data_IF_904172546323
#
_entry.id   IF_904172546323
#
_cell.length_a   1.000
_cell.length_b   1.000
_cell.length_c   1.000
_cell.angle_alpha   90.00
_cell.angle_beta   90.00
_cell.angle_gamma   90.00
#
_symmetry.space_group_name_H-M   'P 1'
#
loop_
_entity.id
_entity.type
_entity.pdbx_description
1 polymer ?
#
# COMPACT_ATOMS: atom_id res chain seq x y z
N UNK A 1 -30.45 6.61 -14.39
CA UNK A 1 -29.35 6.73 -14.72
C UNK A 1 -28.62 7.17 -13.20
N UNK A 2 -27.86 6.65 -12.55
CA UNK A 2 -27.51 7.67 -11.48
C UNK A 2 -26.24 8.45 -11.84
N UNK A 3 -26.47 9.58 -12.33
CA UNK A 3 -25.31 10.72 -12.65
C UNK A 3 -24.81 10.76 -11.71
N UNK A 4 -23.15 10.05 -12.08
CA UNK A 4 -21.92 10.49 -10.68
C UNK A 4 -21.35 11.40 -11.30
N UNK A 5 -21.40 12.81 -10.40
CA UNK A 5 -20.90 14.16 -11.24
C UNK A 5 -19.90 14.49 -10.78
N UNK A 6 -18.60 13.73 -10.69
CA UNK A 6 -17.18 13.18 -10.58
C UNK A 6 -17.04 11.93 -10.48
N UNK A 7 -16.06 11.97 -11.82
CA UNK A 7 -15.61 10.31 -12.00
C UNK A 7 -14.69 9.54 -10.67
N UNK A 8 -15.10 8.68 -10.49
CA UNK A 8 -14.77 7.81 -9.05
C UNK A 8 -13.34 7.59 -8.98
N UNK A 9 -12.40 8.41 -7.65
CA UNK A 9 -11.18 8.13 -7.39
C UNK A 9 -10.73 6.59 -7.16
N UNK A 10 -11.72 5.90 -6.48
CA UNK A 10 -11.25 4.58 -5.98
C UNK A 10 -12.85 3.57 -5.78
N UNK A 11 -12.37 2.32 -6.77
CA UNK A 11 -13.39 1.47 -6.05
C UNK A 11 -13.28 0.30 -5.45
N UNK A 12 -13.75 -0.20 -4.50
CA UNK A 12 -13.60 -0.98 -3.85
C UNK A 12 -14.81 -2.31 -3.73
N UNK A 13 -14.33 -2.85 -4.47
CA UNK A 13 -15.07 -4.55 -4.28
C UNK A 13 -15.05 -5.11 -3.41
N UNK A 14 -15.89 -5.51 -2.51
CA UNK A 14 -16.06 -5.87 -1.06
C UNK A 14 -16.89 -7.12 -1.27
N UNK A 15 -16.15 -8.61 -0.36
CA UNK A 15 -17.16 -9.77 0.03
C UNK A 15 -17.10 -10.60 -1.15
N UNK A 16 -15.97 -10.74 -2.08
CA UNK A 16 -16.34 -11.14 -3.72
C UNK A 16 -16.27 -12.73 -3.09
N UNK A 17 -16.63 -13.50 -3.78
CA UNK A 17 -16.90 -14.91 -3.65
C UNK A 17 -15.11 -15.55 -4.00
N UNK A 18 -14.80 -15.95 -2.98
CA UNK A 18 -13.06 -16.63 -2.90
C UNK A 18 -12.90 -17.33 -4.83
N UNK A 19 -13.97 -18.06 -5.19
CA UNK A 19 -14.25 -18.81 -6.76
C UNK A 19 -13.90 -17.94 -7.68
N UNK A 20 -14.31 -16.66 -6.96
CA UNK A 20 -14.57 -15.39 -8.12
C UNK A 20 -13.57 -14.86 -8.82
N UNK A 21 -13.02 -14.30 -7.44
CA UNK A 21 -11.43 -13.65 -7.36
C UNK A 21 -10.54 -13.45 -8.66
N UNK A 22 -9.82 -14.86 -8.67
CA UNK A 22 -8.96 -15.25 -10.03
C UNK A 22 -9.53 -14.26 -11.22
N UNK A 23 -11.02 -14.58 -11.63
CA UNK A 23 -11.32 -14.31 -12.69
C UNK A 23 -11.63 -12.88 -12.71
N UNK A 24 -12.25 -12.34 -11.75
CA UNK A 24 -12.59 -10.48 -11.70
C UNK A 24 -10.81 -10.21 -11.90
N UNK A 25 -9.66 -10.65 -10.78
CA UNK A 25 -8.30 -10.02 -11.39
C UNK A 25 -8.14 -10.52 -13.15
N UNK A 26 -7.91 -11.45 -13.22
CA UNK A 26 -7.30 -11.38 -14.81
C UNK A 26 -8.43 -10.44 -15.67
N UNK A 27 -10.02 -10.40 -15.59
CA UNK A 27 -10.93 -9.54 -16.72
C UNK A 27 -10.07 -8.05 -16.35
N UNK A 28 -10.06 -7.66 -14.83
CA UNK A 28 -9.18 -6.28 -14.28
C UNK A 28 -7.84 -6.22 -15.44
N UNK A 29 -6.95 -7.14 -15.28
CA UNK A 29 -5.75 -6.93 -15.53
C UNK A 29 -5.57 -6.32 -16.90
N UNK A 30 -6.50 -6.84 -17.80
CA UNK A 30 -6.84 -6.57 -19.36
C UNK A 30 -6.44 -4.73 -19.35
N UNK A 31 -6.81 -4.33 -17.80
CA UNK A 31 -6.66 -2.73 -17.80
C UNK A 31 -5.50 -2.19 -17.11
N UNK A 32 -4.34 -3.37 -17.04
CA UNK A 32 -3.11 -2.55 -16.06
C UNK A 32 -2.47 -1.28 -16.52
N UNK A 33 -2.79 -0.85 -17.97
CA UNK A 33 -2.18 0.76 -18.35
C UNK A 33 -2.99 1.68 -17.53
N UNK A 34 -4.18 1.54 -17.29
CA UNK A 34 -4.72 2.42 -16.63
C UNK A 34 -5.33 2.21 -15.33
N UNK A 35 -4.67 0.99 -14.99
CA UNK A 35 -5.61 0.48 -13.11
C UNK A 35 -4.50 0.09 -12.44
N UNK A 36 -4.71 0.32 -11.32
CA UNK A 36 -3.89 -0.25 -9.88
C UNK A 36 -4.61 -1.14 -9.46
N UNK A 37 -4.18 -2.38 -8.72
CA UNK A 37 -5.20 -3.01 -7.98
C UNK A 37 -4.23 -3.41 -7.32
N UNK A 38 -5.01 -3.52 -5.70
CA UNK A 38 -4.15 -4.16 -4.42
C UNK A 38 -5.73 -5.19 -3.85
N UNK A 39 -5.03 -6.65 -3.80
CA UNK A 39 -5.90 -7.54 -3.57
C UNK A 39 -4.94 -8.13 -2.37
N UNK A 40 -5.32 -8.85 -1.19
CA UNK A 40 -4.71 -10.07 -0.13
C UNK A 40 -4.94 -11.29 -0.69
N UNK A 41 -4.38 -12.41 -0.41
CA UNK A 41 -4.90 -13.32 -0.43
C UNK A 41 -5.85 -13.82 0.89
N UNK A 42 -5.72 -13.16 1.51
CA UNK A 42 -6.38 -13.21 3.05
C UNK A 42 -7.70 -12.23 2.89
N UNK A 43 -8.11 -11.55 2.22
CA UNK A 43 -9.13 -10.21 2.20
C UNK A 43 -9.83 -10.60 0.95
N UNK A 44 -11.30 -10.70 0.95
CA UNK A 44 -12.00 -11.06 -0.02
C UNK A 44 -12.66 -9.42 -0.76
N UNK A 45 -11.29 -8.89 -0.43
CA UNK A 45 -11.78 -7.45 -0.89
C UNK A 45 -10.74 -7.15 -2.40
N UNK A 46 -11.13 -6.05 -3.33
CA UNK A 46 -10.25 -5.99 -4.44
C UNK A 46 -10.21 -4.22 -4.66
N UNK A 47 -9.13 -3.37 -4.05
CA UNK A 47 -9.05 -2.17 -3.96
C UNK A 47 -8.44 -1.93 -5.75
N UNK A 48 -9.32 -0.90 -5.94
CA UNK A 48 -9.07 -0.59 -7.68
C UNK A 48 -8.75 1.36 -7.98
N UNK A 49 -7.82 1.61 -8.10
CA UNK A 49 -7.23 2.92 -8.07
C UNK A 49 -6.88 2.54 -9.60
N UNK A 50 -6.68 4.63 -10.09
CA UNK A 50 -5.71 4.38 -11.33
C UNK A 50 -4.50 4.47 -11.45
N UNK A 51 -4.06 3.92 -12.42
CA UNK A 51 -2.25 3.44 -12.58
C UNK A 51 -1.58 4.60 -11.91
N UNK A 52 -0.12 4.49 -10.91
CA UNK A 52 0.46 5.24 -10.37
C UNK A 52 -0.35 6.48 -9.49
N UNK A 53 -1.33 5.65 -8.81
CA UNK A 53 -1.84 6.86 -7.92
C UNK A 53 -1.26 5.90 -6.75
N UNK A 54 -0.61 6.27 -6.21
CA UNK A 54 -0.13 5.88 -4.38
C UNK A 54 0.57 6.82 -3.69
N UNK A 55 1.08 6.32 -2.94
CA UNK A 55 1.79 7.24 -1.52
C UNK A 55 2.70 7.78 -2.35
N UNK A 56 3.46 7.02 -2.87
CA UNK A 56 5.02 7.53 -3.09
C UNK A 56 5.17 8.50 -4.03
N UNK A 57 4.00 7.99 -5.56
CA UNK A 57 3.95 9.28 -6.25
C UNK A 57 3.04 10.60 -5.90
N UNK A 58 2.30 10.41 -4.68
CA UNK A 58 1.87 11.60 -4.27
C UNK A 58 3.08 12.30 -3.34
N UNK A 59 4.19 11.85 -3.08
CA UNK A 59 5.48 12.23 -2.51
C UNK A 59 6.00 13.09 -3.21
N UNK A 60 6.26 12.29 -4.14
CA UNK A 60 7.08 13.26 -5.99
C UNK A 60 6.50 14.17 -6.40
N UNK A 61 4.88 13.87 -5.99
CA UNK A 61 4.39 15.26 -6.66
C UNK A 61 4.52 16.31 -5.96
N UNK A 62 4.13 16.47 -4.49
CA UNK A 62 4.49 17.25 -3.68
C UNK A 62 6.24 17.65 -3.19
N UNK A 63 7.14 17.32 -3.22
CA UNK A 63 8.55 17.37 -2.78
C UNK A 63 9.31 17.21 -3.83
N UNK A 64 8.58 16.59 -5.01
CA UNK A 64 10.54 16.67 -5.84
C UNK A 64 10.26 14.85 -6.21
N UNK A 65 11.13 14.47 -7.56
CA UNK A 65 11.35 13.25 -7.74
C UNK A 65 12.44 12.61 -6.59
N UNK A 66 13.44 13.21 -6.43
CA UNK A 66 14.40 12.60 -5.87
C UNK A 66 13.99 13.42 -3.82
N UNK A 67 13.16 13.32 -3.64
CA UNK A 67 13.05 13.34 -2.43
C UNK A 67 12.99 12.41 -1.41
N UNK A 68 14.22 12.67 -0.48
CA UNK A 68 14.35 11.84 0.77
C UNK A 68 14.02 11.85 2.12
N UNK A 69 13.21 11.05 2.39
CA UNK A 69 12.31 10.28 3.22
C UNK A 69 12.34 9.07 4.09
N UNK A 70 12.31 9.32 5.37
CA UNK A 70 11.66 7.75 6.34
C UNK A 70 10.47 7.57 6.44
N UNK A 71 9.74 6.27 6.27
CA UNK A 71 8.39 6.18 6.23
C UNK A 71 8.04 4.76 6.87
N UNK A 72 7.01 4.98 7.76
CA UNK A 72 6.31 3.48 8.42
C UNK A 72 5.05 3.78 7.49
N UNK A 73 4.90 2.37 7.77
CA UNK A 73 3.72 1.72 7.14
C UNK A 73 2.99 0.63 8.27
N UNK A 74 1.88 0.21 7.71
CA UNK A 74 1.36 -1.15 8.21
C UNK A 74 0.73 -1.95 7.47
N UNK A 75 0.98 -1.64 6.25
CA UNK A 75 -0.64 -2.76 5.15
C UNK A 75 0.18 -2.62 3.42
N UNK A 76 -0.02 -2.84 3.02
CA UNK A 76 0.21 -3.31 1.71
C UNK A 76 0.08 -1.41 0.66
N UNK A 77 -0.78 -0.59 0.33
CA UNK A 77 -0.91 0.17 0.05
C UNK A 77 0.02 1.28 0.69
N UNK A 78 1.05 0.35 1.80
CA UNK A 78 2.42 1.11 2.20
C UNK A 78 3.65 0.95 1.27
N UNK A 79 3.55 -0.28 0.41
CA UNK A 79 5.10 -0.90 -0.06
C UNK A 79 5.53 -0.18 -0.58
N UNK A 80 5.16 0.71 -1.87
CA UNK A 80 5.40 1.27 -2.25
C UNK A 80 6.83 2.32 -2.16
N UNK A 81 5.59 3.40 -0.81
CA UNK A 81 6.41 4.54 -0.04
C UNK A 81 7.50 3.65 0.32
N UNK A 82 7.34 2.36 1.20
CA UNK A 82 8.49 2.13 1.87
C UNK A 82 9.50 1.50 1.28
N UNK A 83 9.30 1.18 0.30
CA UNK A 83 10.35 0.34 -0.63
C UNK A 83 11.50 1.70 -1.16
N UNK A 84 10.49 2.60 -1.39
CA UNK A 84 11.31 4.02 -2.13
C UNK A 84 11.90 5.18 -0.54
N UNK A 85 12.02 4.64 0.32
CA UNK A 85 12.00 5.57 1.63
C UNK A 85 14.11 4.97 1.86
N UNK A 86 14.62 6.43 2.01
CA UNK A 86 15.37 6.03 2.42
C UNK A 86 15.78 4.91 3.73
N UNK A 87 14.58 4.76 4.94
CA UNK A 87 14.78 4.17 5.63
C UNK A 87 13.42 3.62 5.99
N UNK A 88 12.94 2.35 5.42
CA UNK A 88 11.12 2.17 5.72
C UNK A 88 10.92 1.18 6.89
N UNK A 89 10.05 1.40 7.85
CA UNK A 89 9.63 0.71 8.60
C UNK A 89 8.21 0.02 8.98
N UNK A 90 7.96 -1.28 9.04
CA UNK A 90 6.64 -1.74 8.68
C UNK A 90 6.27 -2.09 10.01
N UNK A 91 5.63 -1.10 10.50
CA UNK A 91 4.50 -1.62 12.04
C UNK A 91 3.67 -2.84 12.39
N UNK A 92 3.41 -3.61 13.13
CA UNK A 92 3.05 -4.78 13.22
C UNK A 92 3.06 -5.20 14.69
N UNK A 93 2.22 -6.08 15.13
CA UNK A 93 2.69 -7.10 16.41
C UNK A 93 3.59 -8.14 16.50
N UNK A 94 4.22 -8.33 15.65
CA UNK A 94 5.75 -9.32 15.27
C UNK A 94 6.19 -9.30 13.92
N UNK A 95 7.66 -9.47 13.94
CA UNK A 95 8.27 -9.47 12.62
C UNK A 95 7.46 -10.62 11.75
N UNK A 96 7.10 -11.85 12.71
CA UNK A 96 6.00 -12.71 11.41
C UNK A 96 5.08 -12.69 10.46
N UNK A 97 4.43 -11.51 11.61
CA UNK A 97 3.28 -11.46 11.14
C UNK A 97 3.35 -10.36 9.82
N UNK A 98 4.39 -9.45 9.70
CA UNK A 98 4.77 -7.95 8.82
C UNK A 98 5.50 -9.04 7.39
N UNK A 99 6.50 -10.39 7.90
CA UNK A 99 6.76 -10.76 7.00
C UNK A 99 5.78 -11.37 6.07
N UNK A 100 4.68 -11.98 6.99
CA UNK A 100 3.56 -12.75 6.12
C UNK A 100 2.36 -11.86 5.49
N UNK A 101 2.82 -10.44 5.87
CA UNK A 101 1.98 -9.56 4.47
C UNK A 101 2.82 -8.90 3.92
N UNK A 102 3.99 -8.50 4.22
CA UNK A 102 5.07 -7.57 3.50
C UNK A 102 6.43 -8.42 3.36
N UNK A 103 6.65 -9.60 2.70
CA UNK A 103 7.92 -9.94 1.96
C UNK A 103 8.94 -9.10 1.41
N UNK A 104 9.55 -8.44 2.49
CA UNK A 104 10.23 -6.89 2.17
C UNK A 104 11.89 -7.16 3.15
N UNK A 105 12.95 -7.73 2.14
CA UNK A 105 13.94 -8.00 2.95
C UNK A 105 15.02 -6.61 3.45
N UNK A 106 14.27 -5.44 2.81
CA UNK A 106 14.60 -4.06 3.28
C UNK A 106 14.57 -3.34 3.95
N UNK A 107 13.20 -3.45 4.72
CA UNK A 107 12.33 -3.00 5.79
C UNK A 107 12.28 -3.47 6.64
N UNK A 108 12.22 -2.37 8.11
CA UNK A 108 12.66 -3.20 9.61
C UNK A 108 11.01 -3.15 9.83
N UNK A 109 11.12 -4.21 10.86
CA UNK A 109 9.75 -4.48 11.75
C UNK A 109 10.03 -3.21 12.79
N UNK A 110 8.96 -2.87 13.50
CA UNK A 110 8.85 -2.25 14.76
C UNK A 110 7.13 -2.23 15.12
N UNK A 111 7.49 -2.57 16.58
CA UNK A 111 6.34 -2.96 17.14
C UNK A 111 5.29 -1.87 17.06
N UNK A 112 3.52 -2.30 17.14
CA UNK A 112 2.78 -0.82 16.62
C UNK A 112 2.19 -0.26 17.70
N UNK A 113 3.40 0.57 18.52
CA UNK A 113 3.26 1.34 19.78
C UNK A 113 3.64 2.61 19.54
N UNK A 114 3.20 3.72 19.85
CA UNK A 114 4.02 5.08 19.75
C UNK A 114 5.52 4.89 20.45
N UNK A 115 5.56 4.81 21.27
CA UNK A 115 7.67 4.29 21.83
C UNK A 115 8.37 3.64 20.48
N UNK A 116 7.45 2.67 19.92
CA UNK A 116 8.61 2.09 18.85
C UNK A 116 9.25 3.67 17.69
N UNK A 117 8.30 4.35 17.36
CA UNK A 117 8.22 5.19 16.20
C UNK A 117 9.11 5.87 17.32
N UNK A 118 8.75 6.85 18.46
CA UNK A 118 9.37 7.44 18.91
C UNK A 118 10.99 7.03 19.35
N UNK A 119 11.50 5.84 19.82
CA UNK A 119 12.63 5.55 19.53
C UNK A 119 13.32 5.27 18.30
N UNK A 120 13.04 5.03 16.76
CA UNK A 120 13.24 5.47 15.82
C UNK A 120 13.81 7.04 15.36
N UNK A 121 12.49 7.76 15.27
CA UNK A 121 12.72 9.23 15.39
C UNK A 121 14.05 9.83 16.37
N UNK A 122 14.48 9.40 17.43
CA UNK A 122 15.19 9.57 18.27
C UNK A 122 16.85 9.34 17.55
N UNK A 123 16.73 8.51 16.63
CA UNK A 123 18.30 8.17 15.80
C UNK A 123 18.58 9.07 14.80
N UNK A 124 17.77 9.58 14.44
CA UNK A 124 17.46 10.04 13.19
C UNK A 124 18.30 11.80 13.75
N UNK A 125 18.23 12.30 15.15
CA UNK A 125 18.39 13.91 15.67
C UNK A 125 20.44 13.83 15.01
#
# INVERSE_FOLDING_TARGET
MLQISTPPIKIILLNIDPAQITTILDELDKYHQELEMIHHSNEYNIDITAQNINKYTALQYIFDADVKYIAFGNDHNDIVMLQHASSGYIIGPSEAYTHAILKLDKIKHINNNAQAICKVLKSYK
#
